data_IF_792612786020
#
_entry.id   IF_792612786020
#
_cell.length_a   1.000
_cell.length_b   1.000
_cell.length_c   1.000
_cell.angle_alpha   90.00
_cell.angle_beta   90.00
_cell.angle_gamma   90.00
#
_symmetry.space_group_name_H-M   'P 1'
#
loop_
_entity.id
_entity.type
_entity.pdbx_description
1 polymer ?
2 non-polymer ?
3 water ?
#
# COMPACT_ATOMS: atom_id res chain seq x y z
N UNK A 4 12.51 -9.28 5.81
CA UNK A 4 12.45 -10.77 5.70
C UNK A 4 11.28 -11.21 4.84
N UNK A 5 10.09 -10.72 5.19
CA UNK A 5 8.88 -11.05 4.45
C UNK A 5 7.79 -9.99 4.62
N UNK A 6 7.12 -9.62 3.52
CA UNK A 6 6.04 -8.63 3.62
C UNK A 6 4.85 -9.42 4.17
N UNK A 7 3.96 -8.78 4.92
CA UNK A 7 2.81 -9.50 5.46
C UNK A 7 1.65 -9.43 4.48
N UNK A 8 0.89 -10.52 4.35
CA UNK A 8 -0.25 -10.52 3.43
C UNK A 8 -1.49 -9.99 4.13
N UNK A 9 -2.16 -9.03 3.49
CA UNK A 9 -3.35 -8.41 4.06
C UNK A 9 -4.65 -9.04 3.55
N UNK A 10 -4.75 -9.18 2.23
CA UNK A 10 -5.87 -9.83 1.57
C UNK A 10 -5.19 -10.74 0.55
N UNK A 11 -5.90 -11.76 0.05
CA UNK A 11 -5.25 -12.62 -0.94
C UNK A 11 -4.61 -11.81 -2.07
N UNK A 12 -3.31 -12.01 -2.26
CA UNK A 12 -2.50 -11.34 -3.29
C UNK A 12 -2.09 -9.90 -2.97
N UNK A 13 -2.53 -9.39 -1.82
CA UNK A 13 -2.18 -8.02 -1.42
C UNK A 13 -1.19 -8.08 -0.26
N UNK A 14 0.04 -7.62 -0.50
CA UNK A 14 1.09 -7.64 0.52
C UNK A 14 1.51 -6.25 0.95
N UNK A 15 1.86 -6.11 2.23
CA UNK A 15 2.28 -4.84 2.81
C UNK A 15 3.73 -4.96 3.27
N UNK A 16 4.61 -4.07 2.80
CA UNK A 16 6.00 -4.21 3.20
C UNK A 16 6.87 -2.98 3.31
N UNK A 17 8.18 -3.21 3.34
CA UNK A 17 9.18 -2.15 3.48
C UNK A 17 10.07 -2.01 2.25
N UNK A 18 10.94 -1.01 2.29
CA UNK A 18 11.87 -0.76 1.20
C UNK A 18 12.82 -1.94 1.06
N UNK A 19 13.05 -2.64 2.16
CA UNK A 19 13.92 -3.82 2.15
C UNK A 19 13.22 -4.90 1.32
N UNK A 20 11.92 -5.06 1.56
CA UNK A 20 11.15 -6.05 0.83
C UNK A 20 11.12 -5.75 -0.66
N UNK A 21 11.18 -4.47 -1.00
CA UNK A 21 11.11 -4.08 -2.41
C UNK A 21 12.34 -4.46 -3.20
N UNK A 22 13.43 -4.80 -2.51
CA UNK A 22 14.68 -5.15 -3.18
C UNK A 22 15.03 -6.64 -3.12
N UNK A 23 14.13 -7.45 -2.56
CA UNK A 23 14.37 -8.88 -2.44
C UNK A 23 13.70 -9.68 -3.56
N UNK A 24 14.40 -9.85 -4.67
CA UNK A 24 13.86 -10.56 -5.82
C UNK A 24 13.43 -11.99 -5.51
N UNK A 25 14.13 -12.62 -4.56
CA UNK A 25 13.83 -13.98 -4.15
C UNK A 25 12.51 -14.03 -3.37
N UNK A 26 12.30 -13.04 -2.51
CA UNK A 26 11.09 -12.96 -1.69
C UNK A 26 9.86 -12.64 -2.53
N UNK A 27 10.05 -11.82 -3.55
CA UNK A 27 8.97 -11.42 -4.46
C UNK A 27 8.57 -12.58 -5.37
N UNK A 28 9.54 -13.44 -5.70
CA UNK A 28 9.27 -14.60 -6.54
C UNK A 28 8.42 -15.59 -5.75
N UNK A 29 8.86 -15.89 -4.54
CA UNK A 29 8.16 -16.81 -3.64
C UNK A 29 6.70 -16.42 -3.47
N UNK A 30 6.44 -15.13 -3.31
CA UNK A 30 5.07 -14.66 -3.10
C UNK A 30 4.28 -14.35 -4.37
N UNK A 31 4.89 -14.56 -5.53
CA UNK A 31 4.20 -14.30 -6.79
C UNK A 31 3.86 -12.84 -7.07
N UNK A 32 4.65 -11.94 -6.50
CA UNK A 32 4.46 -10.50 -6.66
C UNK A 32 5.15 -9.97 -7.91
N UNK A 33 4.38 -9.35 -8.80
CA UNK A 33 4.92 -8.78 -10.04
C UNK A 33 4.54 -7.30 -10.14
N UNK A 34 3.73 -6.84 -9.19
CA UNK A 34 3.28 -5.45 -9.16
C UNK A 34 3.80 -4.80 -7.89
N UNK A 35 4.35 -3.60 -8.02
CA UNK A 35 4.88 -2.91 -6.86
C UNK A 35 4.42 -1.46 -6.76
N UNK A 36 3.75 -1.14 -5.66
CA UNK A 36 3.27 0.22 -5.42
C UNK A 36 4.22 0.88 -4.43
N UNK A 37 5.07 1.76 -4.96
CA UNK A 37 6.07 2.49 -4.19
C UNK A 37 5.44 3.80 -3.72
N UNK A 38 5.05 3.87 -2.46
CA UNK A 38 4.41 5.08 -1.97
C UNK A 38 5.38 6.06 -1.31
N UNK A 39 6.40 6.42 -2.07
CA UNK A 39 7.40 7.38 -1.63
C UNK A 39 7.77 8.22 -2.84
N UNK A 40 8.27 9.43 -2.61
CA UNK A 40 8.65 10.30 -3.72
C UNK A 40 10.02 9.94 -4.30
N UNK A 41 10.85 9.29 -3.49
CA UNK A 41 12.22 9.02 -3.89
C UNK A 41 12.85 7.63 -3.86
N UNK A 42 12.16 6.60 -3.36
CA UNK A 42 12.82 5.29 -3.33
C UNK A 42 12.93 4.68 -4.73
N UNK A 43 13.97 3.87 -4.95
CA UNK A 43 14.22 3.21 -6.24
C UNK A 43 13.20 2.15 -6.60
N UNK A 44 13.01 1.94 -7.90
CA UNK A 44 12.13 0.88 -8.42
C UNK A 44 13.14 -0.06 -9.07
N UNK A 45 13.75 -0.86 -8.21
CA UNK A 45 14.81 -1.79 -8.59
C UNK A 45 14.68 -2.60 -9.86
N UNK A 46 13.49 -3.14 -10.12
CA UNK A 46 13.31 -3.99 -11.29
C UNK A 46 12.53 -3.34 -12.41
N UNK A 47 12.63 -2.02 -12.50
CA UNK A 47 11.92 -1.26 -13.52
C UNK A 47 12.26 -1.69 -14.94
N UNK A 48 13.51 -2.06 -15.19
CA UNK A 48 13.90 -2.47 -16.53
C UNK A 48 13.41 -3.87 -16.90
N UNK A 49 12.79 -4.54 -15.93
CA UNK A 49 12.26 -5.90 -16.10
C UNK A 49 10.78 -5.87 -16.53
N UNK A 50 10.53 -6.07 -17.83
CA UNK A 50 9.16 -6.05 -18.36
C UNK A 50 8.13 -6.92 -17.64
N UNK A 51 8.59 -7.81 -16.78
CA UNK A 51 7.68 -8.69 -16.04
C UNK A 51 7.09 -7.98 -14.83
N UNK A 52 7.76 -6.92 -14.38
CA UNK A 52 7.27 -6.17 -13.23
C UNK A 52 6.50 -4.94 -13.64
N UNK A 53 5.51 -4.56 -12.83
CA UNK A 53 4.73 -3.38 -13.11
C UNK A 53 4.88 -2.46 -11.91
N UNK A 54 5.33 -1.23 -12.15
CA UNK A 54 5.52 -0.26 -11.07
C UNK A 54 4.57 0.92 -11.11
N UNK A 55 4.31 1.47 -9.92
CA UNK A 55 3.48 2.65 -9.73
C UNK A 55 4.08 3.37 -8.53
N UNK A 56 4.38 4.65 -8.69
CA UNK A 56 4.96 5.40 -7.58
C UNK A 56 4.14 6.63 -7.28
N UNK A 57 3.85 6.83 -6.00
CA UNK A 57 3.07 7.97 -5.54
C UNK A 57 3.89 8.70 -4.49
N UNK A 58 4.20 9.98 -4.74
CA UNK A 58 4.99 10.83 -3.85
C UNK A 58 4.32 11.23 -2.54
N UNK A 59 3.97 10.24 -1.72
CA UNK A 59 3.34 10.52 -0.44
C UNK A 59 4.38 10.84 0.63
N UNK A 60 4.12 11.88 1.42
CA UNK A 60 5.03 12.27 2.48
C UNK A 60 4.29 12.98 3.59
N UNK A 61 4.81 12.89 4.81
CA UNK A 61 4.19 13.55 5.94
C UNK A 61 4.43 15.05 5.87
N UNK A 62 5.38 15.46 5.02
CA UNK A 62 5.69 16.88 4.84
C UNK A 62 4.50 17.58 4.18
N UNK A 63 3.69 16.81 3.46
CA UNK A 63 2.51 17.34 2.80
C UNK A 63 1.40 16.31 2.87
N UNK A 64 1.03 15.98 4.09
CA UNK A 64 0.01 14.98 4.36
C UNK A 64 -1.38 15.37 3.87
N UNK A 65 -1.55 16.64 3.54
CA UNK A 65 -2.83 17.15 3.07
C UNK A 65 -3.21 16.77 1.63
N UNK A 66 -2.26 16.22 0.88
CA UNK A 66 -2.54 15.82 -0.50
C UNK A 66 -2.92 14.34 -0.63
N UNK A 67 -2.68 13.58 0.43
CA UNK A 67 -2.94 12.15 0.47
C UNK A 67 -4.22 11.59 -0.16
N UNK A 68 -5.40 11.99 0.32
CA UNK A 68 -6.65 11.47 -0.24
C UNK A 68 -6.66 11.55 -1.76
N UNK A 69 -6.05 12.60 -2.30
CA UNK A 69 -5.98 12.81 -3.73
C UNK A 69 -5.30 11.66 -4.49
N UNK A 70 -4.40 10.95 -3.81
CA UNK A 70 -3.68 9.85 -4.44
C UNK A 70 -4.35 8.49 -4.24
N UNK A 71 -5.35 8.42 -3.38
CA UNK A 71 -5.99 7.13 -3.13
C UNK A 71 -6.58 6.47 -4.37
N UNK A 72 -7.33 7.22 -5.20
CA UNK A 72 -7.92 6.65 -6.41
C UNK A 72 -6.95 5.92 -7.35
N UNK A 73 -5.81 6.53 -7.68
CA UNK A 73 -4.87 5.88 -8.59
C UNK A 73 -4.17 4.69 -7.91
N UNK A 74 -4.00 4.77 -6.59
CA UNK A 74 -3.36 3.68 -5.86
C UNK A 74 -4.29 2.47 -5.89
N UNK A 75 -5.56 2.71 -5.57
CA UNK A 75 -6.55 1.65 -5.55
C UNK A 75 -6.66 1.01 -6.93
N UNK A 76 -6.66 1.83 -7.97
CA UNK A 76 -6.75 1.30 -9.34
C UNK A 76 -5.58 0.34 -9.63
N UNK A 77 -4.38 0.74 -9.24
CA UNK A 77 -3.21 -0.09 -9.47
C UNK A 77 -3.30 -1.42 -8.76
N UNK A 78 -3.66 -1.38 -7.48
CA UNK A 78 -3.78 -2.60 -6.69
C UNK A 78 -4.84 -3.50 -7.31
N UNK A 79 -5.90 -2.89 -7.84
CA UNK A 79 -6.97 -3.68 -8.45
C UNK A 79 -6.48 -4.40 -9.71
N UNK A 80 -5.60 -3.76 -10.47
CA UNK A 80 -5.11 -4.38 -11.69
C UNK A 80 -4.39 -5.67 -11.33
N UNK A 81 -3.49 -5.58 -10.35
CA UNK A 81 -2.74 -6.73 -9.90
C UNK A 81 -3.68 -7.85 -9.48
N UNK A 82 -4.59 -7.56 -8.55
CA UNK A 82 -5.51 -8.58 -8.08
C UNK A 82 -6.43 -9.13 -9.16
N UNK A 83 -6.85 -8.28 -10.09
CA UNK A 83 -7.72 -8.74 -11.15
C UNK A 83 -6.96 -9.70 -12.05
N UNK A 84 -5.67 -9.43 -12.24
CA UNK A 84 -4.83 -10.28 -13.07
C UNK A 84 -4.41 -11.52 -12.29
N UNK A 85 -4.87 -11.60 -11.04
CA UNK A 85 -4.55 -12.70 -10.14
C UNK A 85 -3.04 -12.76 -9.92
N UNK A 86 -2.46 -11.58 -9.69
CA UNK A 86 -1.03 -11.44 -9.45
C UNK A 86 -0.87 -10.73 -8.11
N UNK A 87 0.24 -11.01 -7.43
CA UNK A 87 0.48 -10.37 -6.15
C UNK A 87 1.08 -8.98 -6.33
N UNK A 88 0.74 -8.08 -5.42
CA UNK A 88 1.24 -6.72 -5.47
C UNK A 88 1.79 -6.36 -4.10
N UNK A 89 2.88 -5.60 -4.10
CA UNK A 89 3.50 -5.17 -2.85
C UNK A 89 3.37 -3.66 -2.68
N UNK A 90 2.77 -3.24 -1.57
CA UNK A 90 2.62 -1.83 -1.27
C UNK A 90 3.68 -1.55 -0.20
N UNK A 91 4.57 -0.61 -0.48
CA UNK A 91 5.62 -0.33 0.49
C UNK A 91 6.02 1.13 0.52
N UNK A 92 6.73 1.48 1.58
CA UNK A 92 7.27 2.82 1.75
C UNK A 92 8.69 2.59 2.26
N UNK A 93 9.18 3.42 3.17
CA UNK A 93 10.54 3.22 3.66
C UNK A 93 10.52 2.21 4.80
N UNK A 94 10.23 2.67 6.00
CA UNK A 94 10.16 1.77 7.15
C UNK A 94 8.90 0.91 6.99
N UNK A 95 7.91 1.45 6.28
CA UNK A 95 6.68 0.72 6.05
C UNK A 95 5.74 0.66 7.24
N UNK A 96 5.76 1.68 8.09
CA UNK A 96 4.87 1.68 9.24
C UNK A 96 3.80 2.77 9.21
N UNK A 97 3.74 3.54 8.12
CA UNK A 97 2.75 4.61 8.03
C UNK A 97 2.16 4.88 6.64
N UNK A 98 2.99 5.31 5.69
CA UNK A 98 2.50 5.62 4.35
C UNK A 98 1.87 4.42 3.63
N UNK A 99 2.58 3.30 3.63
CA UNK A 99 2.08 2.09 2.99
C UNK A 99 0.81 1.60 3.69
N UNK A 100 0.80 1.68 5.01
CA UNK A 100 -0.36 1.25 5.78
C UNK A 100 -1.59 2.09 5.43
N UNK A 101 -1.41 3.40 5.37
CA UNK A 101 -2.51 4.32 5.07
C UNK A 101 -3.16 4.02 3.73
N UNK A 102 -2.34 3.83 2.71
CA UNK A 102 -2.86 3.53 1.39
C UNK A 102 -3.57 2.18 1.40
N UNK A 103 -3.01 1.22 2.12
CA UNK A 103 -3.62 -0.09 2.19
C UNK A 103 -4.97 -0.04 2.90
N UNK A 104 -5.04 0.75 3.95
CA UNK A 104 -6.30 0.88 4.68
C UNK A 104 -7.34 1.50 3.74
N UNK A 105 -6.93 2.49 2.96
CA UNK A 105 -7.86 3.14 2.03
C UNK A 105 -8.42 2.12 1.05
N UNK A 106 -7.55 1.27 0.53
CA UNK A 106 -7.99 0.26 -0.42
C UNK A 106 -9.04 -0.66 0.22
N UNK A 107 -8.76 -1.14 1.43
CA UNK A 107 -9.69 -2.02 2.14
C UNK A 107 -11.03 -1.32 2.32
N UNK A 108 -10.98 -0.07 2.77
CA UNK A 108 -12.20 0.71 2.97
C UNK A 108 -13.08 0.68 1.72
N UNK A 109 -12.49 0.95 0.56
CA UNK A 109 -13.27 0.97 -0.68
C UNK A 109 -13.75 -0.40 -1.15
N UNK A 110 -12.84 -1.35 -1.30
CA UNK A 110 -13.22 -2.66 -1.81
C UNK A 110 -14.12 -3.48 -0.90
N UNK A 111 -13.90 -3.40 0.40
CA UNK A 111 -14.71 -4.19 1.32
C UNK A 111 -15.82 -3.40 2.00
N UNK A 112 -16.01 -2.15 1.59
CA UNK A 112 -17.04 -1.29 2.18
C UNK A 112 -16.88 -1.27 3.69
N UNK A 113 -15.67 -0.92 4.12
CA UNK A 113 -15.35 -0.86 5.54
C UNK A 113 -15.02 0.53 6.05
N UNK A 114 -15.38 0.78 7.30
CA UNK A 114 -15.09 2.05 7.94
C UNK A 114 -13.57 2.04 8.19
N UNK A 115 -13.00 3.21 8.47
CA UNK A 115 -11.57 3.30 8.75
C UNK A 115 -11.14 2.33 9.83
N UNK A 116 -11.87 2.30 10.94
CA UNK A 116 -11.52 1.43 12.05
C UNK A 116 -11.54 -0.06 11.72
N UNK A 117 -12.60 -0.52 11.08
CA UNK A 117 -12.69 -1.93 10.74
C UNK A 117 -11.57 -2.29 9.77
N UNK A 118 -11.30 -1.42 8.80
CA UNK A 118 -10.24 -1.67 7.83
C UNK A 118 -8.91 -1.69 8.57
N UNK A 119 -8.73 -0.75 9.50
CA UNK A 119 -7.50 -0.69 10.29
C UNK A 119 -7.30 -1.95 11.12
N UNK A 120 -8.38 -2.46 11.69
CA UNK A 120 -8.30 -3.66 12.51
C UNK A 120 -7.75 -4.85 11.72
N UNK A 121 -8.08 -4.92 10.44
CA UNK A 121 -7.61 -6.02 9.61
C UNK A 121 -6.10 -5.95 9.48
N UNK A 122 -5.57 -4.75 9.27
CA UNK A 122 -4.13 -4.56 9.13
C UNK A 122 -3.42 -4.73 10.48
N UNK A 123 -4.00 -4.19 11.55
CA UNK A 123 -3.39 -4.29 12.88
C UNK A 123 -3.16 -5.75 13.25
N UNK A 124 -4.12 -6.61 12.91
CA UNK A 124 -4.01 -8.02 13.24
C UNK A 124 -2.86 -8.71 12.49
N UNK A 125 -2.48 -8.14 11.35
CA UNK A 125 -1.41 -8.69 10.52
C UNK A 125 -0.06 -8.03 10.75
N UNK A 126 -0.07 -6.77 11.19
CA UNK A 126 1.16 -6.02 11.40
C UNK A 126 1.14 -5.33 12.76
N UNK A 127 2.11 -5.65 13.60
CA UNK A 127 2.19 -5.10 14.95
C UNK A 127 2.96 -3.79 15.08
N UNK A 128 3.62 -3.37 14.01
CA UNK A 128 4.38 -2.13 14.05
C UNK A 128 3.77 -1.05 13.16
N UNK A 129 2.77 -0.35 13.69
CA UNK A 129 2.11 0.72 12.96
C UNK A 129 2.26 1.98 13.80
N UNK A 130 2.73 3.06 13.17
CA UNK A 130 2.94 4.33 13.84
C UNK A 130 1.77 5.29 13.53
N UNK A 131 1.16 5.88 14.57
CA UNK A 131 0.05 6.78 14.29
C UNK A 131 0.46 8.08 13.62
N UNK A 132 -0.44 8.61 12.80
CA UNK A 132 -0.23 9.87 12.11
C UNK A 132 -1.62 10.45 11.95
N UNK A 133 -1.95 11.38 12.83
CA UNK A 133 -3.27 12.00 12.82
C UNK A 133 -3.62 12.76 11.56
N UNK A 134 -2.63 13.32 10.88
CA UNK A 134 -2.93 14.02 9.63
C UNK A 134 -3.40 12.95 8.66
N UNK A 135 -2.69 11.82 8.63
CA UNK A 135 -3.08 10.74 7.74
C UNK A 135 -4.47 10.23 8.15
N UNK A 136 -4.68 10.07 9.46
CA UNK A 136 -5.99 9.61 9.94
C UNK A 136 -7.10 10.53 9.46
N UNK A 137 -6.84 11.83 9.51
CA UNK A 137 -7.82 12.81 9.08
C UNK A 137 -8.12 12.66 7.60
N UNK A 138 -7.08 12.38 6.82
CA UNK A 138 -7.24 12.20 5.39
C UNK A 138 -8.10 10.96 5.15
N UNK A 139 -7.89 9.91 5.94
CA UNK A 139 -8.67 8.68 5.79
C UNK A 139 -10.12 8.92 6.16
N UNK A 140 -10.36 9.76 7.17
CA UNK A 140 -11.73 10.06 7.55
C UNK A 140 -12.42 10.84 6.44
N UNK A 141 -11.68 11.70 5.75
CA UNK A 141 -12.27 12.46 4.65
C UNK A 141 -12.64 11.48 3.54
N UNK A 142 -11.81 10.46 3.36
CA UNK A 142 -12.06 9.45 2.35
C UNK A 142 -13.27 8.61 2.78
N UNK A 143 -13.34 8.29 4.07
CA UNK A 143 -14.45 7.49 4.56
C UNK A 143 -15.74 8.21 4.21
N UNK A 144 -15.70 9.54 4.33
CA UNK A 144 -16.84 10.38 4.04
C UNK A 144 -17.21 10.37 2.56
N UNK A 145 -16.21 10.48 1.69
CA UNK A 145 -16.46 10.48 0.25
C UNK A 145 -17.08 9.15 -0.17
N UNK A 146 -16.71 8.06 0.52
CA UNK A 146 -17.29 6.77 0.20
C UNK A 146 -18.73 6.75 0.70
N UNK A 147 -19.00 7.56 1.74
CA UNK A 147 -20.32 7.73 2.38
C UNK A 147 -20.36 7.38 3.86
X LIG B 1 6.86 5.05 6.39
X LIG B 1 5.98 3.86 6.33
X LIG B 1 7.93 4.91 5.38
X LIG B 1 6.06 6.26 6.11
X LIG B 1 7.46 5.15 7.73
#
# INVERSE_FOLDING_TARGET
>A
SLASFPVQILPNLYLGSARDSANLESLAKLGIRYILNVTPNLPNFFEKNGDFHYKQIPISDHWSQNLSRFFPEAIEFIDEALSQNCGVLVHSLAGVSRSVTVTVAYLMQKLHLSLNDAYDLVKRKKSNISPNFNFMGQLLDFERSLREGHHHHHH
>B hetero
1 PO4 P O1 O2 O3 O4
#
